data_IF_369502404173
#
_entry.id   IF_369502404173
#
_cell.length_a   1.000
_cell.length_b   1.000
_cell.length_c   1.000
_cell.angle_alpha   90.00
_cell.angle_beta   90.00
_cell.angle_gamma   90.00
#
_symmetry.space_group_name_H-M   'P 1'
#
loop_
_entity.id
_entity.type
_entity.pdbx_description
1 polymer ?
#
# COMPACT_ATOMS: atom_id res chain seq x y z
N UNK A 1 5.10 12.08 12.32
CA UNK A 1 5.72 11.96 10.73
C UNK A 1 6.34 10.58 10.07
N UNK A 2 5.72 9.78 9.25
CA UNK A 2 6.32 8.60 8.78
C UNK A 2 6.98 8.90 7.34
N UNK A 3 6.55 9.77 6.40
CA UNK A 3 7.19 9.92 5.59
C UNK A 3 6.88 11.47 4.75
N UNK A 4 7.97 11.76 4.47
CA UNK A 4 8.36 13.23 3.95
C UNK A 4 8.91 13.05 2.40
N UNK A 5 8.27 13.67 1.82
CA UNK A 5 8.95 14.23 0.07
C UNK A 5 9.31 15.64 0.66
N UNK A 6 10.35 16.15 0.04
CA UNK A 6 10.98 17.37 -0.36
C UNK A 6 11.53 17.59 -1.96
N UNK A 7 10.37 18.56 -2.68
CA UNK A 7 10.84 19.16 -3.50
C UNK A 7 10.96 17.69 -4.67
N UNK A 8 10.64 16.63 -4.32
CA UNK A 8 10.94 15.72 -5.37
C UNK A 8 10.74 15.72 -6.87
N UNK A 9 11.14 15.20 -7.66
CA UNK A 9 11.07 14.98 -9.01
C UNK A 9 11.45 13.60 -9.62
N UNK A 10 10.52 13.07 -10.26
CA UNK A 10 11.06 11.76 -10.92
C UNK A 10 11.19 11.97 -12.88
N UNK A 11 12.23 11.61 -13.05
CA UNK A 11 12.29 12.20 -14.82
C UNK A 11 12.90 10.28 -15.46
N UNK A 12 12.05 9.52 -16.21
CA UNK A 12 12.66 8.62 -16.62
C UNK A 12 13.40 8.99 -17.88
N UNK A 13 14.66 7.73 -18.31
CA UNK A 13 15.59 8.30 -19.35
C UNK A 13 14.59 8.89 -20.38
N UNK A 14 13.45 8.06 -20.75
CA UNK A 14 12.95 8.69 -21.92
C UNK A 14 12.15 9.86 -21.85
N UNK A 15 12.49 10.90 -21.51
CA UNK A 15 12.26 11.94 -20.75
C UNK A 15 11.32 12.51 -20.42
N UNK A 16 9.93 11.35 -20.22
CA UNK A 16 8.63 11.51 -19.53
C UNK A 16 9.37 12.01 -17.86
N UNK A 17 8.61 13.42 -17.37
CA UNK A 17 8.52 13.60 -15.95
C UNK A 17 7.56 13.08 -15.35
N UNK A 18 7.54 12.15 -14.65
CA UNK A 18 6.43 11.35 -14.25
C UNK A 18 6.01 11.85 -12.83
N UNK A 19 6.84 13.09 -12.43
CA UNK A 19 6.68 13.81 -10.89
C UNK A 19 7.52 15.04 -11.13
N UNK A 20 6.99 15.98 -10.61
CA UNK A 20 7.45 17.37 -10.74
C UNK A 20 7.48 18.40 -9.58
N UNK A 21 7.86 18.28 -8.44
CA UNK A 21 8.33 19.34 -7.75
C UNK A 21 7.30 18.67 -6.43
N UNK A 22 7.48 17.41 -6.21
CA UNK A 22 6.58 17.03 -4.97
C UNK A 22 7.03 17.33 -3.81
N UNK A 23 6.22 18.02 -2.90
CA UNK A 23 6.03 18.31 -1.35
C UNK A 23 5.42 17.43 -0.41
N UNK A 24 5.38 16.60 0.26
CA UNK A 24 4.35 15.96 1.16
C UNK A 24 4.84 15.62 2.58
N UNK A 25 3.72 15.56 2.80
CA UNK A 25 4.53 14.87 4.59
C UNK A 25 2.92 14.07 4.72
N UNK A 26 3.16 12.81 5.61
CA UNK A 26 2.48 11.73 5.74
C UNK A 26 2.58 11.60 7.19
N UNK A 27 1.78 11.24 8.13
CA UNK A 27 1.72 11.06 9.40
C UNK A 27 1.59 9.65 9.62
N UNK A 28 1.92 9.19 10.70
CA UNK A 28 1.28 7.52 11.48
C UNK A 28 0.31 7.48 11.66
N UNK A 29 -0.67 6.37 11.22
CA UNK A 29 -1.57 5.73 11.46
C UNK A 29 -2.60 6.83 10.15
N UNK A 30 -2.10 7.68 9.12
CA UNK A 30 -3.35 8.62 8.35
C UNK A 30 -3.87 7.11 7.56
N UNK A 31 -4.84 7.75 6.52
CA UNK A 31 -5.77 6.55 5.47
C UNK A 31 -5.37 8.06 4.44
N UNK A 32 -4.64 7.80 3.42
CA UNK A 32 -4.92 8.68 2.43
C UNK A 32 -4.98 7.79 1.20
N UNK A 33 -6.01 8.09 0.28
CA UNK A 33 -6.34 8.27 -1.36
C UNK A 33 -5.26 8.89 -1.85
N UNK A 34 -4.32 8.10 -2.70
CA UNK A 34 -3.47 8.90 -3.72
C UNK A 34 -4.49 8.88 -4.75
N UNK A 35 -5.13 9.81 -5.96
CA UNK A 35 -5.69 9.95 -6.74
C UNK A 35 -5.26 10.54 -7.64
N UNK A 36 -6.20 10.42 -9.18
CA UNK A 36 -4.96 11.03 -10.61
C UNK A 36 -5.77 10.04 -11.57
N UNK A 37 -5.75 11.12 -13.12
CA UNK A 37 -6.08 9.82 -14.02
C UNK A 37 -4.36 9.01 -14.52
N UNK A 38 -5.35 8.02 -15.19
CA UNK A 38 -3.82 7.27 -15.79
C UNK A 38 -2.91 7.95 -16.23
N UNK A 39 -1.25 7.82 -15.89
CA UNK A 39 -0.50 8.39 -16.46
C UNK A 39 0.16 9.78 -15.37
N UNK A 40 -0.69 9.90 -14.26
CA UNK A 40 -0.58 11.17 -13.26
C UNK A 40 0.39 11.26 -12.78
N UNK A 41 1.35 9.76 -12.31
CA UNK A 41 2.60 9.71 -11.65
C UNK A 41 2.29 9.19 -10.26
N UNK A 42 1.05 8.66 -10.30
CA UNK A 42 0.65 7.29 -8.88
C UNK A 42 1.53 6.42 -9.16
N UNK A 43 1.74 5.60 -9.73
CA UNK A 43 2.30 4.41 -9.90
C UNK A 43 4.07 5.11 -9.39
N UNK A 44 4.67 5.71 -10.47
CA UNK A 44 6.19 6.70 -9.99
C UNK A 44 5.97 6.85 -8.52
N UNK A 45 5.39 7.73 -7.65
CA UNK A 45 4.96 7.98 -5.86
C UNK A 45 5.39 6.56 -5.42
N UNK A 46 4.49 5.68 -5.93
CA UNK A 46 4.68 4.20 -5.06
C UNK A 46 6.16 3.58 -5.07
N UNK A 47 6.55 3.60 -6.55
CA UNK A 47 7.89 3.35 -6.22
C UNK A 47 9.22 3.87 -5.62
N UNK A 48 9.24 5.60 -5.59
CA UNK A 48 9.67 6.10 -4.76
C UNK A 48 9.40 5.68 -3.12
N UNK A 49 8.23 5.35 -2.98
CA UNK A 49 8.38 5.25 -1.55
C UNK A 49 8.91 4.07 -0.95
N UNK A 50 8.87 2.95 -1.78
CA UNK A 50 9.76 1.83 -1.33
C UNK A 50 10.75 1.43 -2.14
N UNK A 51 11.49 2.51 -2.91
CA UNK A 51 12.37 2.61 -3.27
C UNK A 51 13.07 1.91 -4.41
N UNK A 52 11.90 1.24 -5.41
CA UNK A 52 12.19 0.50 -6.57
C UNK A 52 12.85 1.31 -7.49
N UNK A 53 12.41 2.99 -7.64
CA UNK A 53 13.03 4.13 -8.04
C UNK A 53 13.46 5.17 -7.09
N UNK A 54 14.44 5.44 -7.93
CA UNK A 54 15.46 6.67 -6.72
C UNK A 54 14.55 7.91 -7.72
N UNK A 55 14.54 9.08 -7.23
CA UNK A 55 13.97 10.72 -7.59
C UNK A 55 15.43 11.05 -8.72
N UNK A 56 14.92 11.44 -9.55
CA UNK A 56 15.55 12.41 -10.09
C UNK A 56 16.33 13.62 -9.23
N UNK A 57 15.74 14.45 -8.87
CA UNK A 57 15.94 15.34 -7.98
C UNK A 57 15.21 15.34 -6.25
N UNK A 58 15.40 15.85 -5.31
CA UNK A 58 14.92 16.49 -3.80
C UNK A 58 15.28 15.26 -2.92
N UNK A 59 14.74 14.64 -1.94
CA UNK A 59 14.94 13.87 -1.08
C UNK A 59 13.56 13.59 -0.13
N UNK A 60 13.65 12.42 -0.25
CA UNK A 60 12.44 11.42 0.66
C UNK A 60 13.23 10.62 1.60
N UNK A 61 12.38 11.03 2.94
CA UNK A 61 12.79 10.74 4.20
C UNK A 61 11.49 9.66 4.50
N UNK A 62 11.71 8.61 5.27
CA UNK A 62 10.61 7.70 5.77
C UNK A 62 11.52 7.12 7.68
N UNK A 63 10.78 8.01 8.69
CA UNK A 63 11.40 8.09 9.87
C UNK A 63 12.13 8.45 10.11
N UNK A 64 12.43 9.62 9.54
CA UNK A 64 13.25 10.68 9.66
C UNK A 64 14.56 10.52 9.39
N UNK A 65 14.49 8.85 8.41
CA UNK A 65 15.72 8.56 7.55
C UNK A 65 15.61 9.10 6.54
N UNK A 66 16.86 9.08 5.20
CA UNK A 66 16.95 9.27 4.14
C UNK A 66 16.66 8.39 3.49
N UNK A 67 15.83 7.88 2.22
CA UNK A 67 15.72 6.49 1.87
C UNK A 67 16.65 6.97 0.27
N UNK A 68 16.86 7.91 0.20
CA UNK A 68 17.81 8.28 -0.86
C UNK A 68 19.38 8.12 -0.64
N UNK A 69 20.56 7.97 0.78
CA UNK A 69 21.20 8.03 1.37
C UNK A 69 21.17 6.25 1.78
N UNK A 70 20.28 5.69 2.27
CA UNK A 70 20.68 4.18 2.11
C UNK A 70 21.92 3.35 1.79
N UNK A 71 22.26 2.35 2.30
CA UNK A 71 23.21 1.60 1.81
C UNK A 71 22.21 0.87 0.85
N UNK A 72 23.03 -0.07 0.35
CA UNK A 72 21.73 -1.04 -1.17
C UNK A 72 21.48 -2.30 0.63
N UNK A 73 22.66 -2.37 1.44
CA UNK A 73 22.19 -3.47 2.58
C UNK A 73 20.89 -2.96 3.19
N UNK A 74 20.91 -2.04 3.60
CA UNK A 74 19.94 -1.47 4.27
C UNK A 74 18.37 -1.40 4.05
N UNK A 75 18.22 -1.35 2.26
CA UNK A 75 17.46 -1.65 1.74
C UNK A 75 16.20 -2.56 2.17
N UNK A 76 16.29 -3.74 1.97
CA UNK A 76 15.42 -4.82 2.92
C UNK A 76 15.24 -4.71 3.46
N UNK A 77 15.44 -4.11 4.88
CA UNK A 77 15.18 -3.81 6.12
C UNK A 77 14.14 -2.51 6.20
N UNK A 78 14.28 -1.50 5.20
CA UNK A 78 13.21 -0.34 4.81
C UNK A 78 12.14 -1.27 4.48
N UNK A 79 12.46 -1.83 3.27
CA UNK A 79 11.25 -2.63 3.03
C UNK A 79 10.37 -3.71 3.57
N UNK A 80 10.81 -4.26 4.69
CA UNK A 80 9.93 -5.26 5.62
C UNK A 80 8.91 -4.35 6.04
N UNK A 81 9.25 -3.08 6.76
CA UNK A 81 8.16 -1.96 7.57
C UNK A 81 7.11 -1.72 6.06
N UNK A 82 7.22 -2.04 5.07
CA UNK A 82 5.84 -1.54 3.82
C UNK A 82 5.36 -2.47 3.58
N UNK A 83 4.26 -2.90 3.55
CA UNK A 83 3.07 -3.84 2.59
C UNK A 83 2.86 -3.26 1.29
N UNK A 84 2.74 -4.08 0.47
CA UNK A 84 2.17 -3.70 -0.85
C UNK A 84 1.42 -4.78 -0.90
N UNK A 85 0.41 -4.08 -1.54
CA UNK A 85 -0.78 -4.75 -2.31
C UNK A 85 -0.98 -4.30 -3.50
N UNK A 86 -1.14 -5.67 -4.23
CA UNK A 86 -1.43 -5.12 -5.87
C UNK A 86 -2.50 -5.42 -6.59
N UNK A 87 -2.86 -4.82 -7.66
CA UNK A 87 -4.24 -5.12 -8.51
C UNK A 87 -4.35 -6.46 -9.01
N UNK A 88 -3.33 -7.18 -9.28
CA UNK A 88 -2.88 -8.57 -9.84
C UNK A 88 -3.07 -9.58 -9.06
N UNK A 89 -3.02 -9.08 -7.84
CA UNK A 89 -2.92 -10.21 -6.36
C UNK A 89 -1.60 -10.42 -6.50
N UNK A 90 -0.82 -11.03 -7.23
CA UNK A 90 0.86 -11.30 -7.58
C UNK A 90 0.67 -12.72 -6.37
N UNK A 91 -0.58 -13.52 -6.23
CA UNK A 91 0.07 -15.00 -5.66
C UNK A 91 1.04 -15.62 -6.16
N UNK A 92 1.47 -16.85 -5.55
CA UNK A 92 2.23 -17.76 -6.19
C UNK A 92 1.06 -18.78 -6.09
N UNK A 93 1.26 -19.18 -7.65
CA UNK A 93 -0.29 -20.17 -7.98
C UNK A 93 -0.14 -21.76 -7.69
N UNK A 94 1.24 -22.07 -7.21
CA UNK A 94 1.36 -23.31 -6.53
C UNK A 94 1.57 -23.51 -5.41
N UNK A 95 1.40 -22.51 -4.18
CA UNK A 95 1.11 -22.24 -3.00
C UNK A 95 -0.08 -22.43 -2.52
N UNK A 96 -0.67 -22.97 -1.43
CA UNK A 96 -2.00 -23.22 -0.54
C UNK A 96 -1.90 -20.96 0.10
N UNK A 97 -3.11 -20.68 0.20
CA UNK A 97 -3.08 -19.74 0.88
C UNK A 97 -1.85 -19.60 2.49
N UNK A 98 -1.87 -19.94 3.04
CA UNK A 98 -1.23 -20.22 4.35
C UNK A 98 0.19 -20.03 3.88
N UNK A 99 0.72 -21.13 2.78
CA UNK A 99 2.05 -20.68 2.11
C UNK A 99 2.27 -19.67 1.76
N UNK A 100 1.40 -19.05 0.83
CA UNK A 100 1.51 -17.27 0.17
C UNK A 100 1.79 -16.32 1.48
N UNK A 101 0.88 -16.56 2.82
CA UNK A 101 1.30 -15.17 3.42
C UNK A 101 2.54 -15.52 4.11
N UNK A 102 2.53 -17.06 4.47
CA UNK A 102 4.05 -17.85 5.17
C UNK A 102 5.29 -17.01 3.94
N UNK A 103 5.58 -17.28 3.01
CA UNK A 103 6.21 -16.84 2.23
C UNK A 103 7.02 -15.04 2.34
N UNK A 104 6.53 -14.08 2.93
CA UNK A 104 6.67 -13.09 3.43
C UNK A 104 7.47 -13.09 4.39
N UNK A 105 7.41 -13.93 5.29
CA UNK A 105 8.09 -14.48 6.40
C UNK A 105 9.03 -14.88 6.42
N UNK A 106 8.81 -15.89 5.60
CA UNK A 106 9.91 -16.77 4.97
C UNK A 106 11.54 -15.84 4.39
N UNK A 107 11.30 -15.32 3.30
CA UNK A 107 12.47 -14.30 2.33
C UNK A 107 13.00 -13.28 3.59
N UNK A 108 12.69 -13.40 4.42
CA UNK A 108 13.24 -11.80 5.37
C UNK A 108 13.71 -13.00 6.64
N UNK A 109 13.79 -14.19 6.23
CA UNK A 109 14.69 -15.16 7.07
C UNK A 109 14.22 -15.51 8.36
N UNK A 110 12.54 -14.92 8.49
CA UNK A 110 12.43 -15.28 10.25
C UNK A 110 11.95 -17.08 10.31
N UNK A 111 12.11 -16.64 11.92
CA UNK A 111 12.42 -18.40 12.35
C UNK A 111 11.03 -18.84 12.41
N UNK A 112 10.97 -20.59 11.99
CA UNK A 112 9.90 -21.57 11.63
C UNK A 112 8.68 -21.09 12.48
N UNK A 113 8.98 -21.15 13.84
CA UNK A 113 8.31 -20.59 14.79
C UNK A 113 7.41 -19.39 14.98
N UNK A 114 8.27 -18.68 14.93
CA UNK A 114 7.37 -17.22 14.45
C UNK A 114 6.41 -17.14 13.17
N UNK A 115 6.81 -18.11 12.28
CA UNK A 115 5.64 -18.25 10.56
C UNK A 115 4.37 -19.18 11.48
N UNK A 116 4.66 -19.80 12.17
CA UNK A 116 4.11 -20.72 12.22
C UNK A 116 2.55 -20.19 13.27
N UNK A 117 3.11 -19.19 14.26
CA UNK A 117 2.59 -18.71 15.33
C UNK A 117 1.82 -17.43 14.07
N UNK A 118 2.33 -16.47 13.18
CA UNK A 118 2.15 -15.49 12.99
C UNK A 118 0.75 -15.75 11.76
N UNK A 119 1.31 -16.88 10.99
CA UNK A 119 0.57 -17.24 9.31
C UNK A 119 -1.03 -17.34 10.00
N UNK A 120 -1.31 -18.11 10.82
CA UNK A 120 -3.04 -18.18 11.70
C UNK A 120 -3.33 -16.88 11.89
N UNK A 121 -2.90 -15.72 12.36
CA UNK A 121 -3.00 -14.73 13.23
C UNK A 121 -3.81 -13.84 12.16
N UNK A 122 -2.95 -13.80 10.75
CA UNK A 122 -2.81 -13.62 9.61
C UNK A 122 -4.22 -13.12 8.59
N UNK A 123 -4.70 -15.02 8.47
CA UNK A 123 -5.15 -15.63 7.91
C UNK A 123 -6.55 -15.09 8.40
N UNK A 124 -6.88 -15.32 9.71
CA UNK A 124 -8.09 -14.83 10.64
C UNK A 124 -7.98 -13.43 10.42
N UNK A 125 -7.34 -12.67 10.20
CA UNK A 125 -7.42 -11.10 10.75
C UNK A 125 -7.79 -10.14 9.17
N UNK A 126 -7.82 -11.20 8.29
CA UNK A 126 -8.29 -10.94 6.40
C UNK A 126 -9.70 -11.91 6.85
N UNK A 127 -10.20 -12.37 6.90
CA UNK A 127 -11.49 -13.72 7.24
C UNK A 127 -11.21 -14.60 6.26
N UNK A 128 -10.04 -15.08 6.26
CA UNK A 128 -9.91 -16.44 5.58
C UNK A 128 -9.93 -17.48 6.33
N UNK A 129 -9.88 -18.24 7.45
CA UNK A 129 -10.21 -18.95 8.25
C UNK A 129 -10.93 -20.18 7.66
N UNK A 130 -9.93 -21.46 7.67
CA UNK A 130 -10.45 -22.06 7.16
C UNK A 130 -10.04 -22.34 5.55
N UNK A 131 -9.38 -21.37 4.62
CA UNK A 131 -9.09 -21.60 3.50
C UNK A 131 -7.63 -21.55 3.47
N UNK A 132 -6.66 -22.51 4.85
CA UNK A 132 -5.45 -22.26 5.23
C UNK A 132 -4.75 -23.25 3.72
N UNK A 133 -5.40 -24.19 3.46
CA UNK A 133 -5.00 -25.60 2.35
C UNK A 133 -5.37 -25.00 1.12
N UNK A 134 -6.63 -24.21 0.61
CA UNK A 134 -6.84 -24.02 -0.63
C UNK A 134 -5.79 -23.18 -1.34
N UNK A 135 -5.60 -23.43 -2.97
CA UNK A 135 -4.56 -22.91 -3.91
C UNK A 135 -5.75 -21.75 -4.59
N UNK A 136 -4.69 -20.73 -4.43
CA UNK A 136 -5.35 -19.53 -5.50
C UNK A 136 -6.19 -19.14 -6.48
N UNK A 137 -6.55 -20.36 -7.57
CA UNK A 137 -7.11 -20.89 -8.10
C UNK A 137 -8.63 -21.35 -8.05
N UNK A 138 -8.56 -21.63 -6.77
CA UNK A 138 -9.73 -22.35 -6.21
C UNK A 138 -10.70 -20.88 -5.26
N UNK A 139 -10.33 -20.01 -5.06
CA UNK A 139 -10.55 -18.94 -4.96
C UNK A 139 -11.08 -17.80 -5.73
N UNK A 140 -12.19 -16.81 -5.32
CA UNK A 140 -12.79 -16.27 -5.66
C UNK A 140 -11.37 -14.51 -5.76
N UNK A 141 -11.61 -13.83 -6.74
CA UNK A 141 -10.99 -12.27 -7.10
C UNK A 141 -11.24 -11.71 -5.16
N UNK A 142 -11.83 -11.69 -4.47
CA UNK A 142 -11.70 -11.12 -3.24
C UNK A 142 -11.32 -11.37 -2.45
N UNK A 143 -11.46 -12.84 -2.37
CA UNK A 143 -10.19 -13.69 -1.33
C UNK A 143 -9.06 -13.81 -1.73
N UNK A 144 -8.90 -13.72 -3.28
CA UNK A 144 -7.44 -14.08 -3.71
C UNK A 144 -7.00 -12.45 -3.11
N UNK A 145 -7.66 -11.16 -2.95
CA UNK A 145 -7.16 -10.13 -2.73
C UNK A 145 -6.87 -10.05 -1.21
N UNK A 146 -7.81 -10.83 -0.37
CA UNK A 146 -7.63 -10.75 0.93
C UNK A 146 -6.08 -11.13 1.33
N UNK A 147 -5.78 -12.71 0.51
CA UNK A 147 -4.21 -13.33 0.32
C UNK A 147 -3.15 -12.55 0.94
N UNK A 148 -3.49 -11.85 -0.85
CA UNK A 148 -2.49 -10.43 -0.94
C UNK A 148 -2.61 -9.65 0.22
N UNK A 149 -3.30 -9.12 0.80
CA UNK A 149 -3.63 -8.36 2.06
C UNK A 149 -2.79 -9.08 3.09
N UNK A 150 -3.15 -10.17 3.33
CA UNK A 150 -2.48 -10.70 4.53
C UNK A 150 -1.21 -10.88 4.21
N UNK A 151 -0.47 -11.51 2.98
CA UNK A 151 0.82 -11.54 2.51
C UNK A 151 1.71 -10.42 3.34
N UNK A 152 1.24 -8.86 2.58
CA UNK A 152 1.48 -7.53 3.18
C UNK A 152 1.66 -7.23 4.57
N UNK A 153 0.75 -7.88 5.26
CA UNK A 153 0.55 -7.27 7.19
C UNK A 153 1.66 -8.82 7.61
N UNK A 154 2.16 -9.53 7.03
CA UNK A 154 2.58 -11.04 7.30
C UNK A 154 3.59 -10.02 8.33
N UNK A 155 4.89 -9.17 8.25
CA UNK A 155 5.77 -8.19 8.94
C UNK A 155 5.71 -7.38 9.64
N UNK A 156 4.27 -7.19 9.71
CA UNK A 156 3.52 -5.88 10.72
C UNK A 156 4.63 -4.66 10.83
N UNK A 157 3.81 -4.34 9.36
CA UNK A 157 4.46 -2.89 8.44
C UNK A 157 3.93 -2.03 8.87
N UNK A 158 4.97 -0.51 8.95
CA UNK A 158 4.48 0.06 9.57
C UNK A 158 3.70 1.04 8.54
N UNK A 159 3.73 0.83 7.27
CA UNK A 159 2.76 1.30 5.91
C UNK A 159 2.48 0.11 5.52
N UNK A 160 1.05 0.45 4.83
CA UNK A 160 0.47 -0.70 3.67
C UNK A 160 0.26 0.17 2.74
N UNK A 161 0.85 -0.27 1.40
CA UNK A 161 0.63 0.94 0.10
C UNK A 161 -0.23 -0.25 -0.78
N UNK A 162 -1.46 0.31 -1.30
CA UNK A 162 -2.68 -0.31 -2.02
C UNK A 162 -2.73 0.41 -3.35
N UNK A 163 -2.16 -0.88 -4.19
CA UNK A 163 -1.95 0.04 -5.92
C UNK A 163 -3.39 -0.65 -6.32
N UNK A 164 -4.50 0.58 -6.52
CA UNK A 164 -5.25 -0.25 -7.18
C UNK A 164 -6.04 -1.45 -6.88
N UNK A 165 -6.52 -1.64 -5.45
CA UNK A 165 -7.04 -2.96 -4.38
C UNK A 165 -8.15 -3.54 -5.11
N UNK A 166 -9.09 -2.78 -5.54
CA UNK A 166 -10.47 -3.38 -6.00
C UNK A 166 -10.74 -2.67 -7.20
N UNK A 167 -9.35 -2.75 -8.56
CA UNK A 167 -9.92 -2.66 -9.52
C UNK A 167 -10.50 -3.60 -10.39
N UNK A 168 -10.48 -5.25 -9.87
CA UNK A 168 -10.83 -6.14 -10.92
C UNK A 168 -11.79 -6.43 -9.82
N UNK A 169 -12.64 -5.73 -9.04
CA UNK A 169 -13.43 -6.56 -8.45
C UNK A 169 -14.77 -5.88 -8.28
N UNK A 170 -15.83 -6.39 -8.19
CA UNK A 170 -17.29 -5.82 -8.36
C UNK A 170 -17.57 -5.03 -7.48
N UNK A 171 -18.49 -4.23 -7.01
CA UNK A 171 -18.66 -3.29 -6.15
C UNK A 171 -19.01 -3.67 -4.15
N UNK A 172 -19.83 -4.90 -4.11
CA UNK A 172 -19.44 -5.10 -2.70
C UNK A 172 -18.97 -5.85 -2.69
N UNK A 173 -17.79 -6.63 -2.96
CA UNK A 173 -16.80 -7.15 -2.78
C UNK A 173 -15.57 -5.58 -2.44
N UNK A 174 -15.30 -4.80 -3.27
CA UNK A 174 -14.95 -4.11 -3.16
C UNK A 174 -14.81 -2.95 -2.04
N UNK A 175 -16.32 -3.09 -1.52
CA UNK A 175 -16.43 -2.53 -0.01
C UNK A 175 -15.94 -3.15 0.94
N UNK A 176 -15.94 -3.97 1.15
CA UNK A 176 -15.64 -4.83 2.37
C UNK A 176 -13.98 -4.75 1.79
N UNK A 177 -13.38 -5.19 1.05
CA UNK A 177 -11.84 -4.92 0.98
C UNK A 177 -11.52 -3.66 1.38
N UNK A 178 -12.29 -2.63 0.85
CA UNK A 178 -12.14 -0.76 1.54
C UNK A 178 -12.28 -1.18 3.67
N UNK A 179 -13.04 -1.91 4.07
CA UNK A 179 -13.64 -2.15 5.37
C UNK A 179 -12.47 -2.88 5.92
N UNK A 180 -12.18 -3.82 5.04
CA UNK A 180 -11.00 -4.27 5.55
C UNK A 180 -9.50 -3.46 6.01
N UNK A 181 -9.47 -2.39 4.85
CA UNK A 181 -8.34 -1.73 4.63
C UNK A 181 -8.63 -0.83 6.14
N UNK A 182 -9.49 -0.21 6.36
CA UNK A 182 -9.96 0.68 7.70
C UNK A 182 -10.23 -0.22 9.17
N UNK A 183 -9.93 -1.14 8.71
CA UNK A 183 -9.91 -1.98 10.27
C UNK A 183 -8.03 -2.52 10.38
N UNK A 184 -7.49 -2.22 9.32
CA UNK A 184 -5.52 -2.45 9.04
C UNK A 184 -5.50 -1.07 9.82
N UNK A 185 -6.10 -0.31 9.01
CA UNK A 185 -5.51 1.39 9.35
C UNK A 185 -6.25 1.88 11.11
N UNK A 186 -6.72 1.57 11.47
CA UNK A 186 -7.83 1.65 13.01
C UNK A 186 -6.80 1.06 14.01
N UNK A 187 -6.17 -0.34 13.23
CA UNK A 187 -4.89 -0.60 14.29
C UNK A 187 -3.61 -0.10 14.21
N UNK A 188 -3.40 1.22 13.73
CA UNK A 188 -2.22 1.77 13.51
C UNK A 188 -1.37 1.84 12.29
N UNK A 189 -1.73 1.21 11.61
CA UNK A 189 -0.88 0.81 10.47
C UNK A 189 -1.59 1.98 9.15
N UNK A 190 -0.37 2.79 8.76
CA UNK A 190 -0.15 4.01 7.59
C UNK A 190 -1.02 3.00 6.57
N UNK A 191 -2.22 3.94 5.41
CA UNK A 191 -2.74 2.98 4.59
C UNK A 191 -2.46 4.36 3.21
N UNK A 192 -1.71 4.37 2.47
CA UNK A 192 -2.12 4.45 1.25
C UNK A 192 -2.18 3.80 0.30
N UNK A 193 -3.93 4.35 -0.40
CA UNK A 193 -4.32 3.79 -1.66
C UNK A 193 -4.26 4.16 -2.40
N UNK A 194 -4.03 4.14 -3.57
CA UNK A 194 -3.80 4.45 -4.83
C UNK A 194 -5.20 3.57 -5.67
N UNK A 195 -5.91 4.99 -6.35
CA UNK A 195 -6.92 4.35 -6.93
C UNK A 195 -7.77 5.50 -8.02
N UNK A 196 -8.39 5.31 -8.68
CA UNK A 196 -9.46 6.21 -9.43
C UNK A 196 -10.34 6.18 -9.05
N UNK A 197 -11.29 5.28 -8.82
CA UNK A 197 -12.37 4.81 -7.96
C UNK A 197 -12.98 5.96 -7.56
N UNK A 198 -13.73 6.91 -7.87
CA UNK A 198 -14.15 8.47 -7.34
C UNK A 198 -15.15 7.61 -6.59
N UNK A 199 -16.28 6.98 -6.64
CA UNK A 199 -17.26 6.86 -5.41
C UNK A 199 -17.05 6.05 -3.99
N UNK A 200 -16.32 5.12 -4.36
CA UNK A 200 -15.43 4.22 -3.10
C UNK A 200 -14.36 5.58 -1.85
N UNK A 201 -14.14 6.74 -2.31
CA UNK A 201 -13.32 7.72 -1.93
C UNK A 201 -14.37 9.03 -1.75
N UNK A 202 -15.16 9.04 -2.47
CA UNK A 202 -16.42 10.13 -1.85
C UNK A 202 -17.02 9.84 -0.50
N UNK A 203 -17.21 8.97 0.04
CA UNK A 203 -17.56 7.83 1.10
C UNK A 203 -16.80 7.90 2.19
N UNK A 204 -15.67 7.87 2.00
CA UNK A 204 -14.65 7.40 2.76
C UNK A 204 -14.36 8.42 4.11
N UNK A 205 -14.87 9.73 4.27
CA UNK A 205 -14.06 10.68 4.51
C UNK A 205 -12.64 10.97 4.82
N UNK A 206 -11.90 10.26 4.26
CA UNK A 206 -10.19 10.29 4.16
C UNK A 206 -9.24 11.82 3.48
N UNK A 207 -8.04 11.96 3.90
CA UNK A 207 -7.49 12.56 2.98
C UNK A 207 -6.90 12.14 1.38
N UNK A 208 -7.35 12.95 0.80
CA UNK A 208 -6.87 12.55 -0.25
C UNK A 208 -5.93 13.58 -1.12
N UNK A 209 -5.01 13.16 -2.14
CA UNK A 209 -4.13 13.69 -2.57
C UNK A 209 -4.22 13.37 -4.19
N UNK A 210 -4.52 14.28 -4.98
CA UNK A 210 -4.77 14.47 -6.46
C UNK A 210 -3.58 14.34 -7.08
N UNK A 211 -3.21 13.54 -7.92
CA UNK A 211 -2.26 14.10 -8.61
C UNK A 211 -2.85 14.55 -10.58
N UNK A 212 -1.97 15.04 -10.81
CA UNK A 212 -2.01 15.35 -11.91
C UNK A 212 -0.86 15.79 -12.99
N UNK A 213 -0.60 15.15 -13.65
CA UNK A 213 0.70 15.73 -14.85
C UNK A 213 1.84 15.56 -13.99
N UNK A 214 1.97 14.66 -13.19
CA UNK A 214 3.23 14.85 -12.21
C UNK A 214 2.92 15.62 -10.67
N UNK A 215 2.20 16.36 -10.56
CA UNK A 215 1.82 17.90 -9.56
C UNK A 215 1.00 16.78 -8.88
N UNK A 216 1.16 17.79 -7.56
CA UNK A 216 -0.41 17.64 -6.34
C UNK A 216 -1.12 18.91 -7.07
N UNK A 217 -1.88 18.47 -7.12
CA UNK A 217 -3.07 19.92 -7.51
C UNK A 217 -4.05 20.39 -6.80
N UNK A 218 -4.13 19.00 -5.89
CA UNK A 218 -5.17 19.06 -4.30
C UNK A 218 -4.07 18.18 -3.07
N UNK A 219 -4.77 18.70 -1.74
CA UNK A 219 -4.40 17.47 -0.94
C UNK A 219 -5.15 18.22 0.07
N UNK A 220 -6.23 17.44 0.28
CA UNK A 220 -7.23 17.21 1.44
C UNK A 220 -7.69 16.86 1.99
N UNK A 221 -7.30 16.81 3.72
CA UNK A 221 -8.40 16.44 4.68
C UNK A 221 -9.52 16.53 4.65
N UNK A 222 -10.49 15.74 4.35
CA UNK A 222 -11.43 16.03 4.74
C UNK A 222 -12.46 16.14 6.01
N UNK A 223 -12.45 17.11 6.43
CA UNK A 223 -12.37 17.18 7.87
C UNK A 223 -13.75 17.05 8.28
N UNK A 224 -13.83 16.46 8.84
CA UNK A 224 -15.37 15.84 9.59
C UNK A 224 -15.64 17.07 10.32
N UNK A 225 -16.85 17.41 9.87
CA UNK A 225 -18.17 18.59 10.36
C UNK A 225 -17.56 20.17 10.28
N UNK A 226 -18.01 20.63 9.61
CA UNK A 226 -19.76 22.08 9.38
C UNK A 226 -20.35 21.69 8.73
N UNK A 227 -21.80 20.99 8.89
CA UNK A 227 -22.72 21.31 8.45
C UNK A 227 -23.33 22.78 8.94
N UNK A 228 -23.38 23.72 8.28
CA UNK A 228 -23.78 24.88 9.14
C UNK A 228 -24.90 24.51 8.63
N UNK A 229 -25.45 24.81 9.52
CA UNK A 229 -27.23 24.67 9.95
C UNK A 229 -27.94 25.78 8.92
#
# INVERSE_FOLDING_TARGET
MLVQFYNVSKIYPNGVKALDDISLKIDRGEFIFLMGPSGAGKSSFVKLLFREELPSRGQIFMNSRSIIRMKRSEVPKMRRNIGVVFQDFKLLENKTVAENVAFAMEVVGAPYRNIQKRVPQVIKQVGLEGYENTFPGQLSGGEQQRVGIARALTNEPLMLIADEPTGNLDLNTSLEIMELLYDINRKGTTVIMATHAQQLVKSAHKRVIMLDKGKIVSDSQIQFGEQQI
#
